data_IF_454433636640
#
_entry.id   IF_454433636640
#
_cell.length_a   1.000
_cell.length_b   1.000
_cell.length_c   1.000
_cell.angle_alpha   90.00
_cell.angle_beta   90.00
_cell.angle_gamma   90.00
#
_symmetry.space_group_name_H-M   'P 1'
#
loop_
_entity.id
_entity.type
_entity.pdbx_description
1 polymer ?
#
# COMPACT_ATOMS: atom_id res chain seq x y z
N UNK A 1 -15.39 10.00 6.86
CA UNK A 1 -14.26 10.37 6.42
C UNK A 1 -13.93 9.13 5.57
N UNK A 2 -13.52 9.55 5.00
CA UNK A 2 -12.97 9.00 3.37
C UNK A 2 -10.97 8.59 3.64
N UNK A 3 -10.66 7.52 3.43
CA UNK A 3 -9.40 7.55 3.61
C UNK A 3 -8.70 7.08 2.59
N UNK A 4 -7.88 7.08 2.03
CA UNK A 4 -6.78 7.47 0.68
C UNK A 4 -5.60 6.83 0.68
N UNK A 5 -5.13 5.76 0.61
CA UNK A 5 -3.64 5.08 0.98
C UNK A 5 -2.95 4.45 -0.56
N UNK A 6 -1.98 4.80 -0.54
CA UNK A 6 -1.26 4.45 -1.77
C UNK A 6 -0.09 3.78 -1.08
N UNK A 7 0.17 2.35 -1.29
CA UNK A 7 0.83 1.07 -0.66
C UNK A 7 1.62 0.68 -1.48
N UNK A 8 3.01 1.16 -1.16
CA UNK A 8 4.08 0.77 -2.04
C UNK A 8 4.94 -0.66 -1.04
N UNK A 9 5.34 -1.94 -1.86
CA UNK A 9 6.37 -3.00 -1.47
C UNK A 9 7.88 -2.21 -1.78
N UNK A 10 8.41 -1.79 -0.65
CA UNK A 10 9.51 -1.40 -0.03
C UNK A 10 10.82 -2.44 -0.40
N UNK A 11 11.79 -2.36 -1.37
CA UNK A 11 12.99 -3.32 -1.17
C UNK A 11 13.52 -3.81 -0.15
N UNK A 12 13.67 -4.81 0.25
CA UNK A 12 14.13 -5.29 1.77
C UNK A 12 15.47 -4.35 2.62
N UNK A 13 16.49 -3.88 1.38
CA UNK A 13 17.56 -3.27 1.84
C UNK A 13 17.14 -1.55 2.19
N UNK A 14 15.95 -0.89 1.59
CA UNK A 14 15.20 0.88 1.82
C UNK A 14 14.61 -0.13 2.73
N UNK A 15 13.90 -0.90 3.46
CA UNK A 15 12.96 -1.00 4.07
C UNK A 15 13.68 -1.13 5.22
N UNK A 16 14.86 -2.02 5.69
CA UNK A 16 15.49 -1.63 6.90
C UNK A 16 16.35 -0.62 7.21
N UNK A 17 17.22 0.43 5.85
CA UNK A 17 17.68 1.57 6.25
C UNK A 17 16.61 2.61 6.70
N UNK A 18 15.53 2.82 6.61
CA UNK A 18 14.79 3.73 6.64
C UNK A 18 13.85 3.34 7.61
N UNK A 19 14.00 2.27 8.10
CA UNK A 19 12.67 1.83 9.70
C UNK A 19 12.93 3.33 10.34
N UNK A 20 12.37 3.85 11.14
CA UNK A 20 12.61 4.50 12.18
C UNK A 20 12.35 6.23 11.35
N UNK A 21 12.82 6.03 10.02
CA UNK A 21 13.00 7.07 9.41
C UNK A 21 11.77 6.92 7.85
N UNK A 22 10.81 6.94 7.94
CA UNK A 22 9.72 6.91 6.89
C UNK A 22 9.78 8.05 5.90
N UNK A 23 9.69 9.15 7.25
CA UNK A 23 8.95 10.19 6.53
C UNK A 23 10.20 10.77 5.10
N UNK A 24 11.42 10.23 5.28
CA UNK A 24 12.51 10.62 4.11
C UNK A 24 11.34 9.67 2.93
N UNK A 25 10.93 8.55 2.88
CA UNK A 25 10.46 7.77 1.88
C UNK A 25 9.19 8.56 1.48
N UNK A 26 8.20 8.91 2.55
CA UNK A 26 6.95 9.70 2.54
C UNK A 26 7.07 10.77 1.69
N UNK A 27 8.23 11.70 2.12
CA UNK A 27 8.25 12.96 1.17
C UNK A 27 9.16 12.62 -0.14
N UNK A 28 9.51 11.29 -0.39
CA UNK A 28 9.95 10.78 -2.19
C UNK A 28 8.85 10.37 -2.41
N UNK A 29 7.75 10.03 -2.46
CA UNK A 29 6.61 9.34 -2.96
C UNK A 29 5.50 10.95 -3.16
N UNK A 30 5.21 11.39 -2.19
CA UNK A 30 4.94 12.45 -2.05
C UNK A 30 5.10 13.40 -3.27
N UNK A 31 6.26 13.68 -3.43
CA UNK A 31 6.88 14.15 -4.50
C UNK A 31 6.59 14.29 -5.85
N UNK A 32 6.09 12.62 -6.22
CA UNK A 32 6.32 11.79 -7.32
C UNK A 32 4.43 12.41 -7.66
N UNK A 33 3.50 12.77 -6.46
CA UNK A 33 2.23 12.53 -6.89
C UNK A 33 1.36 13.93 -7.09
N UNK A 34 2.78 14.76 -6.98
CA UNK A 34 2.47 16.28 -6.92
C UNK A 34 2.45 17.01 -9.16
N UNK A 35 1.40 17.43 -9.31
CA UNK A 35 1.57 17.52 -10.35
C UNK A 35 2.40 18.97 -11.31
N UNK A 36 2.58 19.40 -10.42
CA UNK A 36 3.65 20.56 -10.95
C UNK A 36 5.19 20.27 -11.24
N UNK A 37 5.35 19.33 -11.61
CA UNK A 37 7.19 19.24 -11.92
C UNK A 37 7.30 19.29 -12.72
N UNK A 38 8.48 19.76 -13.82
CA UNK A 38 9.20 19.47 -15.37
C UNK A 38 9.36 18.18 -15.32
N UNK A 39 9.76 17.44 -16.60
CA UNK A 39 9.54 16.26 -17.29
C UNK A 39 10.90 15.81 -16.70
N UNK A 40 12.17 16.48 -16.37
CA UNK A 40 13.30 15.90 -15.87
C UNK A 40 12.80 15.31 -14.52
N UNK A 41 12.61 16.61 -13.66
CA UNK A 41 12.35 16.04 -12.00
C UNK A 41 11.56 15.08 -12.21
N UNK A 42 10.46 14.57 -13.10
CA UNK A 42 10.00 13.11 -13.20
C UNK A 42 10.08 11.99 -13.36
N UNK A 43 11.14 12.07 -14.27
CA UNK A 43 11.67 10.99 -14.95
C UNK A 43 12.47 10.74 -13.74
N UNK A 44 13.45 11.55 -12.90
CA UNK A 44 14.14 10.81 -11.93
C UNK A 44 13.14 10.53 -10.70
N UNK A 45 12.41 11.23 -10.07
CA UNK A 45 11.48 10.99 -9.18
C UNK A 45 10.94 9.20 -9.27
N UNK A 46 10.55 9.35 -10.41
CA UNK A 46 10.25 7.57 -11.32
C UNK A 46 11.01 6.54 -11.18
N UNK A 47 12.48 6.96 -11.38
CA UNK A 47 13.88 6.36 -11.48
C UNK A 47 14.13 6.29 -9.83
N UNK A 48 13.91 6.80 -9.46
CA UNK A 48 14.02 6.72 -7.74
C UNK A 48 13.27 6.21 -7.27
N UNK A 49 12.30 6.01 -7.13
CA UNK A 49 11.06 5.32 -6.92
C UNK A 49 10.54 4.06 -7.27
N UNK A 50 11.64 3.65 -8.81
CA UNK A 50 10.98 2.69 -9.30
C UNK A 50 12.82 1.69 -8.41
N UNK A 51 13.78 2.46 -8.14
CA UNK A 51 14.69 1.56 -7.50
C UNK A 51 14.74 1.28 -6.21
N UNK A 52 13.46 1.77 -5.23
CA UNK A 52 13.58 1.76 -4.08
C UNK A 52 12.41 0.78 -3.77
N UNK A 53 11.81 0.25 -4.90
CA UNK A 53 10.20 -0.62 -4.85
C UNK A 53 10.31 -1.60 -5.94
N UNK A 54 9.42 -2.97 -5.43
CA UNK A 54 9.75 -4.07 -5.56
C UNK A 54 7.90 -3.98 -6.52
N UNK A 55 8.14 -4.58 -7.93
CA UNK A 55 6.92 -4.81 -8.94
C UNK A 55 5.89 -5.36 -7.55
N UNK A 56 4.86 -5.43 -7.50
CA UNK A 56 3.20 -5.91 -7.52
C UNK A 56 2.86 -6.96 -8.10
N UNK A 57 3.38 -8.75 -7.75
CA UNK A 57 3.27 -10.09 -8.28
C UNK A 57 1.73 -9.37 -8.26
N UNK A 58 1.12 -9.44 -9.46
CA UNK A 58 -0.45 -9.34 -9.50
C UNK A 58 -1.06 -10.93 -9.47
N UNK A 59 -0.50 -12.07 -9.69
CA UNK A 59 -0.99 -12.85 -9.92
C UNK A 59 -1.27 -13.44 -8.00
N UNK A 60 0.46 -13.56 -7.90
CA UNK A 60 -0.13 -14.05 -6.71
C UNK A 60 -0.93 -12.92 -5.36
N UNK A 61 -1.15 -11.90 -5.60
CA UNK A 61 -1.80 -11.02 -5.06
C UNK A 61 -3.52 -11.65 -5.40
N UNK A 62 -3.47 -11.51 -6.49
CA UNK A 62 -5.50 -11.91 -6.84
C UNK A 62 -5.15 -13.66 -5.88
N UNK A 63 -4.38 -14.12 -5.94
CA UNK A 63 -4.64 -15.31 -4.93
C UNK A 63 -4.64 -15.37 -3.73
N UNK A 64 -3.58 -14.88 -3.42
CA UNK A 64 -3.99 -14.31 -1.44
C UNK A 64 -5.36 -13.32 -1.25
N UNK A 65 -5.47 -12.39 -1.97
CA UNK A 65 -6.96 -11.71 -1.86
C UNK A 65 -8.02 -13.02 -1.62
N UNK A 66 -8.18 -13.79 -2.45
CA UNK A 66 -9.37 -14.56 -2.77
C UNK A 66 -9.36 -15.67 -1.66
N UNK A 67 -7.94 -16.15 -1.27
CA UNK A 67 -8.30 -17.18 -0.17
C UNK A 67 -8.38 -16.45 1.01
N UNK A 68 -8.03 -15.00 1.13
CA UNK A 68 -8.45 -14.52 2.89
C UNK A 68 -9.93 -13.55 2.71
N UNK A 69 -9.83 -13.16 1.45
CA UNK A 69 -11.76 -12.97 1.73
C UNK A 69 -12.44 -13.70 1.73
N UNK A 70 -12.71 -14.66 1.85
CA UNK A 70 -13.78 -15.86 2.10
C UNK A 70 -15.21 -15.45 2.82
N UNK A 71 -14.73 -14.70 3.79
CA UNK A 71 -16.26 -14.48 4.58
C UNK A 71 -16.55 -13.24 4.65
N UNK A 72 -15.61 -12.13 3.69
CA UNK A 72 -16.56 -11.37 2.97
C UNK A 72 -17.14 -10.64 1.90
N UNK A 73 -18.17 -10.34 1.97
CA UNK A 73 -19.09 -10.24 1.03
C UNK A 73 -18.14 -9.16 0.12
N UNK A 74 -17.28 -9.34 -1.34
CA UNK A 74 -16.52 -8.54 -1.94
C UNK A 74 -17.16 -8.89 -4.14
N UNK A 75 -16.68 -7.83 -4.41
CA UNK A 75 -16.78 -7.81 -6.04
C UNK A 75 -15.42 -7.28 -6.45
N UNK A 76 -15.53 -8.79 -7.80
CA UNK A 76 -13.57 -8.41 -8.39
C UNK A 76 -13.87 -7.97 -9.78
N UNK A 77 -13.45 -6.82 -10.29
CA UNK A 77 -13.72 -6.45 -11.69
C UNK A 77 -11.74 -6.11 -11.73
N UNK A 78 -11.44 -7.22 -12.82
CA UNK A 78 -10.05 -6.76 -13.42
C UNK A 78 -8.95 -6.96 -11.96
N UNK A 79 -8.31 -6.17 -11.94
CA UNK A 79 -7.53 -5.87 -10.84
C UNK A 79 -8.31 -4.91 -9.33
N UNK A 80 -9.25 -4.33 -9.81
CA UNK A 80 -10.46 -3.97 -8.46
C UNK A 80 -11.22 -5.15 -7.83
N UNK A 81 -10.55 -4.84 -6.64
CA UNK A 81 -11.72 -5.25 -5.71
C UNK A 81 -12.16 -4.23 -4.82
N UNK A 82 -13.71 -4.73 -3.84
CA UNK A 82 -14.62 -3.85 -3.40
C UNK A 82 -15.34 -4.88 -2.52
N UNK A 83 -14.93 -4.33 -1.01
CA UNK A 83 -15.43 -5.17 -0.53
C UNK A 83 -16.36 -4.21 0.23
N UNK A 84 -17.43 -4.75 0.99
CA UNK A 84 -18.59 -3.94 1.85
C UNK A 84 -18.59 -4.93 3.01
N UNK A 85 -18.34 -4.35 4.35
CA UNK A 85 -18.83 -4.78 5.57
C UNK A 85 -20.65 -4.90 5.70
N UNK A 86 -20.44 -6.04 6.88
CA UNK A 86 -22.10 -6.20 7.16
C UNK A 86 -22.80 -5.25 7.35
N UNK A 87 -24.03 -4.84 7.34
CA UNK A 87 -25.24 -3.58 7.99
C UNK A 87 -24.40 -2.52 7.99
N UNK A 88 -23.81 -2.54 6.44
CA UNK A 88 -23.25 -0.81 5.94
C UNK A 88 -22.63 -0.01 6.96
N UNK A 89 -21.36 -0.74 7.51
CA UNK A 89 -20.49 -0.15 8.84
C UNK A 89 -18.94 0.18 7.82
N UNK A 90 -18.93 -0.11 6.43
CA UNK A 90 -18.06 0.33 5.83
C UNK A 90 -18.00 -0.37 4.53
N UNK A 91 -16.89 0.25 3.74
CA UNK A 91 -16.51 -0.16 2.36
C UNK A 91 -15.29 -0.21 2.03
N UNK A 92 -14.66 -0.78 1.15
CA UNK A 92 -13.18 -0.47 0.78
C UNK A 92 -12.65 -1.06 -0.16
N UNK A 93 -12.26 -0.12 -1.35
CA UNK A 93 -12.21 -0.77 -2.40
C UNK A 93 -10.17 -1.03 -2.42
N UNK A 94 -9.74 -2.01 -3.32
CA UNK A 94 -8.14 -2.33 -3.48
C UNK A 94 -7.78 -2.20 -5.26
N UNK A 95 -7.08 -1.47 -5.17
CA UNK A 95 -6.89 -1.74 -7.10
C UNK A 95 -5.44 -1.89 -7.00
N UNK A 96 -5.25 -3.25 -7.84
CA UNK A 96 -3.73 -3.11 -7.66
C UNK A 96 -3.15 -3.17 -8.89
N UNK A 97 -2.02 -2.11 -8.98
CA UNK A 97 -1.21 -1.77 -10.22
C UNK A 97 0.18 -2.04 -10.08
N UNK A 98 1.12 -2.09 -11.26
CA UNK A 98 2.21 -2.88 -11.66
C UNK A 98 3.24 -2.39 -10.59
N UNK A 99 3.60 -1.03 -9.94
CA UNK A 99 4.46 -0.50 -9.26
C UNK A 99 3.43 -0.43 -7.31
N UNK A 100 2.45 0.12 -6.89
CA UNK A 100 1.55 0.40 -6.05
C UNK A 100 0.52 -0.40 -5.85
N UNK A 101 -0.04 -0.07 -4.64
CA UNK A 101 -1.91 -0.54 -4.49
C UNK A 101 -2.30 0.52 -4.44
N UNK A 102 -3.40 1.26 -4.63
CA UNK A 102 -4.50 1.95 -3.92
C UNK A 102 -5.79 1.35 -3.32
N UNK A 103 -5.64 1.94 -2.13
CA UNK A 103 -6.63 1.37 -0.99
C UNK A 103 -7.65 2.72 -1.09
N UNK A 104 -8.85 2.79 -1.01
CA UNK A 104 -9.85 3.55 -0.35
C UNK A 104 -11.05 2.74 0.46
N UNK A 105 -11.15 3.95 1.49
CA UNK A 105 -11.80 3.09 2.33
C UNK A 105 -12.81 4.06 3.07
N UNK A 106 -14.36 3.53 3.53
CA UNK A 106 -15.17 4.63 4.10
C UNK A 106 -15.67 4.02 4.89
N UNK A 107 -16.19 4.57 6.30
CA UNK A 107 -17.17 3.96 7.82
C UNK A 107 -15.90 3.58 8.86
N UNK A 108 -16.11 2.39 8.98
CA UNK A 108 -15.27 1.38 10.03
C UNK A 108 -13.69 1.37 9.75
N UNK A 109 -12.92 1.13 10.61
CA UNK A 109 -11.35 0.52 10.12
C UNK A 109 -11.17 -0.13 10.00
N UNK A 110 -12.09 -1.19 10.28
CA UNK A 110 -12.70 -2.60 9.79
C UNK A 110 -11.81 -2.48 8.19
N UNK A 111 -12.67 -1.70 7.57
CA UNK A 111 -12.69 -2.12 6.11
C UNK A 111 -11.26 -1.83 5.59
N UNK A 112 -10.03 -1.29 5.78
CA UNK A 112 -9.11 -1.17 5.65
C UNK A 112 -8.57 -2.49 6.27
N UNK A 113 -8.86 -2.46 7.28
CA UNK A 113 -8.18 -3.57 8.13
C UNK A 113 -8.02 -5.09 7.05
N UNK A 114 -9.44 -5.22 6.84
CA UNK A 114 -9.23 -6.99 5.99
C UNK A 114 -8.35 -6.71 4.73
N UNK A 115 -8.02 -5.76 4.16
CA UNK A 115 -6.93 -5.63 3.01
C UNK A 115 -5.70 -5.62 3.35
N UNK A 116 -5.04 -4.80 4.87
CA UNK A 116 -3.89 -4.90 5.70
C UNK A 116 -3.42 -5.77 5.47
N UNK A 117 -4.36 -6.79 6.64
CA UNK A 117 -3.98 -7.86 7.08
C UNK A 117 -3.48 -9.14 5.84
N UNK A 118 -4.77 -8.99 4.42
CA UNK A 118 -3.54 -9.74 3.68
C UNK A 118 -2.19 -9.11 3.30
N UNK A 119 -1.82 -7.96 3.08
CA UNK A 119 -0.98 -7.81 2.57
C UNK A 119 0.40 -7.68 3.70
N UNK A 120 0.06 -7.32 4.93
CA UNK A 120 0.59 -7.99 6.11
C UNK A 120 1.48 -9.63 6.04
N UNK A 121 0.38 -10.51 5.76
CA UNK A 121 0.55 -11.49 5.75
C UNK A 121 1.31 -12.03 4.61
N UNK A 122 1.29 -11.07 3.28
CA UNK A 122 2.57 -11.54 2.35
C UNK A 122 4.48 -10.54 2.50
N UNK A 123 4.19 -9.45 2.92
CA UNK A 123 5.56 -9.17 3.31
C UNK A 123 5.37 -8.09 4.58
N UNK A 124 6.22 -7.69 5.27
CA UNK A 124 6.72 -6.63 6.31
C UNK A 124 6.70 -5.12 5.60
N UNK A 125 7.38 -5.67 4.35
CA UNK A 125 8.28 -4.26 3.61
C UNK A 125 7.01 -3.46 2.78
N UNK A 126 5.77 -3.78 3.23
CA UNK A 126 4.75 -2.75 2.90
C UNK A 126 4.58 -1.30 3.12
N UNK A 127 4.56 -0.51 2.52
CA UNK A 127 4.92 0.42 3.66
C UNK A 127 3.51 1.78 2.71
N UNK A 128 2.22 2.04 3.76
CA UNK A 128 1.05 2.11 3.18
C UNK A 128 1.52 4.00 3.83
N UNK A 129 0.19 4.86 2.89
CA UNK A 129 0.75 6.20 2.89
C UNK A 129 -0.51 6.72 2.79
N UNK A 130 -0.89 7.91 3.56
CA UNK A 130 -2.27 9.12 3.25
C UNK A 130 -1.78 10.33 2.83
N UNK A 131 -1.16 10.56 1.73
CA UNK A 131 -0.71 12.25 1.31
C UNK A 131 -1.76 13.24 1.85
N UNK A 132 -2.79 12.96 2.00
CA UNK A 132 -4.24 13.52 2.23
C UNK A 132 -3.82 13.93 3.62
N UNK A 133 -4.13 12.88 4.77
CA UNK A 133 -3.89 13.45 6.42
C UNK A 133 -2.61 13.06 7.17
N UNK A 134 -1.57 13.12 5.61
CA UNK A 134 0.02 13.04 6.17
C UNK A 134 0.30 11.66 6.92
N UNK A 135 -0.64 10.82 6.46
CA UNK A 135 -0.30 9.06 7.42
C UNK A 135 0.30 8.61 6.99
N UNK A 136 1.73 7.78 7.73
CA UNK A 136 2.26 6.99 6.45
C UNK A 136 2.58 6.17 7.84
N UNK A 137 3.17 4.55 7.13
CA UNK A 137 3.35 3.68 8.36
C UNK A 137 3.79 1.99 7.61
N UNK A 138 4.54 1.54 7.89
CA UNK A 138 5.06 0.21 7.37
C UNK A 138 3.03 -0.45 8.09
N UNK A 139 3.23 -1.23 6.92
CA UNK A 139 1.54 -2.65 7.78
C UNK A 139 2.42 -3.49 9.12
N UNK A 140 3.38 -4.12 8.80
CA UNK A 140 4.30 -4.77 10.20
C UNK A 140 5.06 -4.19 10.49
N UNK A 141 5.68 -4.05 12.12
CA UNK A 141 6.95 -3.78 12.18
C UNK A 141 8.21 -4.48 11.20
N UNK A 142 8.93 -4.10 11.11
CA UNK A 142 9.92 -4.59 9.98
C UNK A 142 10.57 -5.08 11.10
N UNK A 143 11.04 -6.56 11.24
CA UNK A 143 11.75 -7.15 12.26
C UNK A 143 13.66 -6.47 11.96
N UNK A 144 13.75 -6.19 12.60
CA UNK A 144 15.40 -5.70 12.74
C UNK A 144 16.13 -7.16 12.85
N UNK A 145 16.63 -8.07 12.30
CA UNK A 145 17.57 -8.67 12.21
C UNK A 145 18.73 -8.51 13.03
N UNK A 146 18.58 -9.05 14.40
CA UNK A 146 20.11 -8.99 15.21
C UNK A 146 20.81 -10.20 14.67
N UNK A 147 21.70 -9.68 14.18
CA UNK A 147 22.84 -10.19 13.54
C UNK A 147 23.68 -10.66 15.15
N UNK A 148 24.35 -11.61 15.74
CA UNK A 148 24.42 -12.16 16.84
C UNK A 148 25.69 -12.70 16.46
#
# INVERSE_FOLDING_TARGET
MERHYYIYWIEDEFAHHYFGRESILFHLFESLHWTNRSDDELVMLVKQVDYVTKRIPAFHMHQRLMNNLTNIHYTQIGSIYSASLPDGKGTAAFIIKDRYIQMSATGSYEAEAVFFEVLRKISPCFLAMDFGSKKHGWLNPVKVRNFV
#
